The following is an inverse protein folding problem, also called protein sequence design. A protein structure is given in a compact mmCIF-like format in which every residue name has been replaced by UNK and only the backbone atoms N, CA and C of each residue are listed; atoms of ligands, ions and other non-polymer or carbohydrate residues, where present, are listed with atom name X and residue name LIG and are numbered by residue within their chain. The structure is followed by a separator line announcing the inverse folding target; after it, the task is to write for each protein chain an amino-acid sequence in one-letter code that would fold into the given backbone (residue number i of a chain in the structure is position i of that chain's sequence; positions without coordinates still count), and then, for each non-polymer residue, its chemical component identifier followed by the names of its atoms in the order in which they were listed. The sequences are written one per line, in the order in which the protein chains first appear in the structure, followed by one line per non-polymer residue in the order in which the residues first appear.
data_IF_273757230196
#
_entry.id   IF_273757230196
#
_cell.length_a   1.000
_cell.length_b   1.000
_cell.length_c   1.000
_cell.angle_alpha   90.00
_cell.angle_beta   90.00
_cell.angle_gamma   90.00
#
_symmetry.space_group_name_H-M   'P 1'
#
loop_
_entity.id
_entity.type
_entity.pdbx_description
1 polymer ?
#
# COMPACT_ATOMS: atom_id res chain seq x y z
N UNK A 1 -3.92 -27.07 7.32
CA UNK A 1 -3.59 -26.67 6.27
C UNK A 1 -3.09 -25.77 5.44
N UNK A 2 -3.09 -24.88 5.95
CA UNK A 2 -3.20 -23.19 5.20
C UNK A 2 -1.49 -22.80 5.37
N UNK A 3 -0.34 -23.06 6.40
CA UNK A 3 0.65 -22.37 6.13
C UNK A 3 1.46 -22.34 5.46
N UNK A 4 1.40 -24.13 5.01
CA UNK A 4 2.39 -24.69 3.58
C UNK A 4 1.95 -23.95 2.50
N UNK A 5 1.06 -23.66 1.87
CA UNK A 5 0.79 -23.04 0.90
C UNK A 5 0.87 -21.73 0.82
N UNK A 6 0.74 -20.98 2.00
CA UNK A 6 0.89 -19.40 2.10
C UNK A 6 3.01 -19.12 2.22
N UNK A 7 3.81 -20.16 2.61
CA UNK A 7 4.90 -19.85 2.75
C UNK A 7 5.51 -20.34 1.32
N UNK A 8 4.94 -21.14 0.05
CA UNK A 8 5.02 -21.17 -1.40
C UNK A 8 4.76 -20.27 -1.89
N UNK A 9 3.62 -19.79 -1.48
CA UNK A 9 2.91 -18.48 -2.49
C UNK A 9 3.88 -17.09 -1.99
N UNK A 10 4.82 -17.49 -0.88
CA UNK A 10 5.25 -15.90 -0.62
C UNK A 10 6.58 -16.37 -1.48
N UNK A 11 7.16 -17.22 -1.34
CA UNK A 11 8.53 -17.21 -2.27
C UNK A 11 8.58 -16.99 -3.60
N UNK A 12 7.34 -17.49 -4.25
CA UNK A 12 7.06 -17.69 -5.85
C UNK A 12 6.72 -16.18 -6.16
N UNK A 13 6.05 -15.06 -5.20
CA UNK A 13 5.73 -13.77 -5.41
C UNK A 13 6.96 -12.71 -4.56
N UNK A 14 8.10 -13.59 -3.88
CA UNK A 14 9.60 -12.49 -3.95
C UNK A 14 10.15 -12.75 -5.23
N UNK A 15 9.88 -14.29 -5.67
CA UNK A 15 11.09 -14.34 -6.99
C UNK A 15 10.44 -14.21 -8.32
N UNK A 16 9.20 -13.53 -8.49
CA UNK A 16 8.21 -12.95 -9.51
C UNK A 16 8.49 -11.70 -9.34
N UNK A 17 8.44 -10.95 -7.69
CA UNK A 17 8.54 -9.43 -8.01
C UNK A 17 10.24 -8.90 -7.73
N UNK A 18 11.24 -9.58 -7.57
CA UNK A 18 12.51 -9.41 -8.23
C UNK A 18 13.09 -9.61 -9.66
N UNK A 19 12.58 -10.62 -10.85
CA UNK A 19 12.17 -10.67 -11.43
C UNK A 19 11.43 -9.45 -12.32
N UNK A 20 10.91 -9.28 -11.97
CA UNK A 20 9.73 -8.03 -12.85
C UNK A 20 10.70 -6.69 -12.53
N UNK A 21 11.04 -6.61 -10.99
CA UNK A 21 11.72 -5.44 -10.41
C UNK A 21 13.37 -5.25 -11.79
N UNK A 22 13.51 -6.29 -12.32
CA UNK A 22 15.12 -6.61 -12.87
C UNK A 22 14.89 -6.00 -14.28
N UNK A 23 13.31 -6.32 -14.86
CA UNK A 23 13.08 -6.51 -16.49
C UNK A 23 12.50 -5.73 -16.51
N UNK A 24 11.67 -5.00 -15.60
CA UNK A 24 10.61 -3.83 -16.14
C UNK A 24 10.76 -2.49 -15.16
N UNK A 25 11.36 -3.05 -14.34
CA UNK A 25 11.39 -1.94 -12.84
C UNK A 25 10.93 -2.04 -12.28
N UNK A 26 10.99 -1.24 -11.05
CA UNK A 26 10.05 -0.90 -9.83
C UNK A 26 8.85 -0.33 -9.72
N UNK A 27 8.92 0.51 -10.43
CA UNK A 27 7.65 1.81 -10.73
C UNK A 27 6.32 1.02 -11.89
N UNK A 28 6.71 -0.31 -12.15
CA UNK A 28 5.79 -0.89 -13.56
C UNK A 28 4.74 -1.46 -13.03
N UNK A 29 3.42 -1.38 -13.64
CA UNK A 29 2.59 -1.41 -13.14
C UNK A 29 2.44 -3.44 -12.43
N UNK A 30 2.97 -4.18 -12.90
CA UNK A 30 2.82 -5.27 -12.88
C UNK A 30 4.49 -5.61 -11.91
N UNK A 31 4.88 -5.12 -11.25
CA UNK A 31 6.05 -5.29 -10.55
C UNK A 31 4.81 -4.42 -9.19
N UNK A 32 4.05 -3.79 -9.27
CA UNK A 32 3.68 -3.10 -7.86
C UNK A 32 2.27 -3.91 -7.73
N UNK A 33 1.65 -4.53 -8.59
CA UNK A 33 0.82 -5.82 -8.21
C UNK A 33 1.43 -6.58 -8.04
N UNK A 34 2.42 -7.18 -8.10
CA UNK A 34 2.87 -8.13 -7.82
C UNK A 34 3.21 -7.98 -5.79
N UNK A 35 4.23 -6.64 -5.86
CA UNK A 35 4.26 -6.44 -4.18
C UNK A 35 3.18 -6.02 -3.58
N UNK A 36 2.02 -5.62 -4.25
CA UNK A 36 0.65 -5.79 -3.60
C UNK A 36 0.23 -7.22 -3.30
N UNK A 37 0.27 -8.07 -4.07
CA UNK A 37 -0.20 -9.44 -3.58
C UNK A 37 0.26 -9.68 -2.42
N UNK A 38 1.72 -9.89 -2.83
CA UNK A 38 2.63 -10.25 -1.50
C UNK A 38 2.44 -9.72 -0.33
N UNK A 39 2.01 -8.76 0.08
CA UNK A 39 2.06 -7.52 1.18
C UNK A 39 0.43 -8.54 1.70
N UNK A 40 -0.59 -8.29 0.75
CA UNK A 40 -1.88 -8.78 1.43
C UNK A 40 -1.93 -10.10 1.87
N UNK A 41 -0.71 -11.23 1.17
CA UNK A 41 -0.40 -12.33 1.60
C UNK A 41 0.20 -12.45 2.96
N UNK A 42 1.08 -11.40 2.90
CA UNK A 42 1.42 -10.96 4.75
C UNK A 42 0.69 -10.38 5.98
N UNK A 43 -0.17 -9.59 5.40
CA UNK A 43 -1.68 -9.41 6.26
C UNK A 43 -2.51 -10.90 6.02
N UNK A 44 -2.55 -11.10 5.95
CA UNK A 44 -3.37 -12.74 5.82
C UNK A 44 -2.86 -13.59 6.98
N UNK A 45 -1.21 -13.83 6.94
CA UNK A 45 -0.62 -14.65 7.47
C UNK A 45 -0.28 -14.19 9.09
N UNK A 46 -0.79 -12.71 9.63
CA UNK A 46 -0.76 -11.86 10.39
C UNK A 46 0.35 -10.76 10.56
N UNK A 47 1.31 -11.31 9.33
CA UNK A 47 2.59 -10.63 9.37
C UNK A 47 2.81 -9.04 8.84
N UNK A 48 2.70 -8.25 10.03
CA UNK A 48 1.86 -7.16 9.89
C UNK A 48 3.32 -5.67 9.55
N UNK A 49 4.16 -7.04 9.55
CA UNK A 49 5.59 -5.46 9.36
C UNK A 49 6.15 -5.75 7.97
N UNK A 50 5.92 -7.03 7.35
CA UNK A 50 6.70 -7.10 6.12
C UNK A 50 5.26 -7.25 5.12
N UNK A 51 4.60 -6.62 5.97
CA UNK A 51 3.37 -6.14 5.14
C UNK A 51 3.39 -4.72 4.98
N UNK A 52 4.00 -3.87 5.72
CA UNK A 52 3.39 -2.87 5.31
C UNK A 52 5.40 -2.38 5.31
N UNK A 53 6.50 -2.81 5.14
CA UNK A 53 7.53 -3.21 4.34
C UNK A 53 7.44 -2.55 3.10
N UNK A 54 6.79 -3.50 2.46
CA UNK A 54 6.24 -3.29 1.26
C UNK A 54 5.97 -2.35 0.73
N UNK A 55 4.58 -2.12 1.63
CA UNK A 55 3.97 -1.26 0.90
C UNK A 55 4.13 -0.03 0.76
N UNK A 56 5.54 0.35 2.37
CA UNK A 56 5.94 1.77 1.83
C UNK A 56 7.26 1.59 1.35
N UNK A 57 7.71 0.24 0.30
CA UNK A 57 8.81 0.19 -0.82
C UNK A 57 7.84 0.81 -2.09
N UNK A 58 6.80 -0.08 -2.11
CA UNK A 58 5.76 0.42 -3.33
C UNK A 58 5.21 2.10 -3.87
N UNK A 59 5.25 2.53 -2.51
CA UNK A 59 4.68 3.93 -2.23
C UNK A 59 5.77 5.12 -2.86
N UNK A 60 7.22 4.45 -2.11
CA UNK A 60 8.40 5.05 -2.72
C UNK A 60 8.64 4.94 -4.18
N UNK A 61 8.23 4.30 -5.00
CA UNK A 61 8.36 3.83 -6.50
C UNK A 61 7.03 4.39 -7.50
N UNK A 62 6.04 4.61 -6.51
CA UNK A 62 4.73 5.20 -6.89
C UNK A 62 4.66 6.68 -7.12
N UNK A 63 6.01 7.33 -5.92
CA UNK A 63 5.95 8.89 -6.02
C UNK A 63 5.75 9.55 -7.64
N UNK A 64 6.70 8.60 -8.97
CA UNK A 64 6.80 9.07 -10.13
C UNK A 64 5.63 9.00 -10.93
N UNK A 65 4.77 7.93 -10.08
CA UNK A 65 3.40 8.11 -10.63
C UNK A 65 2.13 8.97 -10.21
N UNK A 66 2.82 9.76 -9.40
CA UNK A 66 1.84 10.31 -8.22
C UNK A 66 1.02 9.98 -7.17
N UNK A 67 0.75 10.97 -6.32
CA UNK A 67 -0.30 10.93 -5.33
C UNK A 67 -1.73 10.42 -5.95
N UNK A 68 -1.99 10.76 -7.14
CA UNK A 68 -3.88 10.72 -7.14
C UNK A 68 -3.81 9.05 -8.07
N UNK A 69 -2.27 8.86 -8.71
CA UNK A 69 -2.63 7.74 -9.29
C UNK A 69 -3.47 6.25 -8.30
N UNK A 70 -4.06 5.41 -9.30
CA UNK A 70 -5.35 4.62 -8.43
C UNK A 70 -4.24 3.71 -7.79
N UNK A 71 -3.35 3.49 -7.90
CA UNK A 71 -2.19 2.54 -7.28
C UNK A 71 -1.21 2.84 -6.12
N UNK A 72 -1.20 4.48 -6.05
CA UNK A 72 -0.61 5.10 -5.05
C UNK A 72 -2.03 5.19 -3.63
N UNK A 73 -2.91 5.52 -4.25
CA UNK A 73 -4.03 5.44 -3.18
C UNK A 73 -4.47 4.05 -2.27
N UNK A 74 -4.77 2.89 -3.33
CA UNK A 74 -4.51 2.36 -3.19
C UNK A 74 -3.58 1.71 -1.80
N UNK A 75 -2.55 1.99 -2.48
CA UNK A 75 -1.23 1.76 -1.33
C UNK A 75 -1.34 2.49 0.28
N UNK A 76 -1.08 3.70 -0.20
CA UNK A 76 -1.52 4.20 1.05
C UNK A 76 -2.90 3.87 1.92
N UNK A 77 -4.08 3.62 1.15
CA UNK A 77 -5.23 2.98 2.32
C UNK A 77 -4.97 1.37 2.63
N UNK A 78 -3.85 0.54 2.05
CA UNK A 78 -3.90 -0.70 2.73
C UNK A 78 -2.92 -0.56 4.07
N UNK A 79 -2.00 0.34 3.65
CA UNK A 79 -0.93 0.95 4.56
C UNK A 79 -1.93 1.54 6.32
N UNK A 80 -2.44 2.24 6.03
CA UNK A 80 -3.56 2.58 7.11
C UNK A 80 -4.69 1.86 7.49
N UNK A 81 -4.92 1.12 6.92
CA UNK A 81 -6.02 -0.04 7.32
C UNK A 81 -4.67 -1.05 8.45
N UNK A 82 -3.67 -1.64 7.43
CA UNK A 82 -2.27 -1.96 8.35
C UNK A 82 -1.90 -1.53 9.91
N UNK A 83 -1.92 -0.33 10.19
CA UNK A 83 -1.62 0.26 10.86
C UNK A 83 -2.82 0.42 11.85
N UNK A 84 -4.35 0.73 11.44
CA UNK A 84 -5.36 0.56 12.15
C UNK A 84 -4.82 -0.90 13.40
N UNK A 85 -5.24 -1.69 12.36
CA UNK A 85 -5.13 -3.39 12.79
C UNK A 85 -4.35 -3.33 13.55
N UNK A 86 -2.80 -2.69 13.98
CA UNK A 86 -2.23 -3.21 14.69
C UNK A 86 -1.90 -2.17 16.23
N UNK A 87 -2.96 -1.04 16.25
CA UNK A 87 -3.01 -0.22 17.24
C UNK A 87 -2.06 1.65 16.90
N UNK A 88 -1.46 1.12 15.65
CA UNK A 88 -0.44 2.05 15.59
C UNK A 88 -1.38 3.48 14.54
N UNK A 89 -1.89 3.77 15.62
CA UNK A 89 -3.46 4.73 15.05
C UNK A 89 -2.67 6.35 14.80
N UNK A 90 -1.85 6.73 15.27
CA UNK A 90 -0.85 7.75 15.18
C UNK A 90 0.07 7.74 13.54
N UNK A 91 0.57 6.64 13.41
CA UNK A 91 1.20 6.50 12.36
C UNK A 91 0.57 6.53 11.26
N UNK A 92 -1.01 6.03 11.25
CA UNK A 92 -1.76 5.65 10.21
C UNK A 92 -2.43 6.76 9.81
N UNK A 93 -2.95 7.66 11.17
CA UNK A 93 -2.90 9.26 11.03
C UNK A 93 -2.10 9.97 9.68
N UNK A 94 -1.10 9.95 10.56
CA UNK A 94 0.11 10.37 9.40
C UNK A 94 0.47 10.52 8.54
N UNK A 95 0.14 9.14 7.80
CA UNK A 95 0.30 8.55 6.71
C UNK A 95 -1.06 9.15 5.53
N UNK A 96 -2.53 9.00 6.64
CA UNK A 96 -3.24 9.29 5.73
C UNK A 96 -3.51 11.24 5.66
N UNK A 97 -2.90 11.83 6.44
CA UNK A 97 -3.07 13.07 6.52
C UNK A 97 -2.41 13.81 5.28
N UNK A 98 -0.44 13.19 5.70
CA UNK A 98 0.13 13.36 4.43
C UNK A 98 -0.41 13.23 3.02
N UNK A 99 -0.95 11.87 2.89
CA UNK A 99 -1.61 11.87 1.49
C UNK A 99 -2.82 12.48 1.17
N UNK A 100 -3.89 13.21 2.23
CA UNK A 100 -4.61 13.83 2.04
C UNK A 100 -4.43 15.39 1.51
N UNK A 101 -2.99 15.47 1.93
CA UNK A 101 -2.17 17.06 2.01
C UNK A 101 -1.53 17.20 0.68
N UNK A 102 -0.71 16.19 0.21
CA UNK A 102 -0.46 16.18 -1.57
C UNK A 102 -1.72 16.01 -2.52
N UNK A 103 -2.52 15.04 -1.89
CA UNK A 103 -4.08 15.20 -3.01
C UNK A 103 -4.86 16.67 -2.89
N UNK A 104 -4.77 17.78 -2.36
CA UNK A 104 -5.10 18.79 -1.54
C UNK A 104 -4.55 19.60 -2.57
N UNK A 105 -3.45 19.95 -2.32
CA UNK A 105 -2.54 20.64 -2.86
C UNK A 105 -2.89 20.31 -4.48
N UNK A 106 -2.71 19.08 -5.28
CA UNK A 106 -3.17 18.89 -6.46
C UNK A 106 -4.47 19.25 -7.52
N UNK A 107 -5.34 18.73 -6.48
CA UNK A 107 -6.77 18.36 -7.10
C UNK A 107 -7.53 19.51 -6.95
N UNK A 108 -7.11 19.80 -5.21
CA UNK A 108 -8.25 21.02 -4.41
C UNK A 108 -8.83 20.44 -3.62
N UNK A 109 -9.29 21.26 -2.97
CA UNK A 109 -9.83 20.26 -1.70
C UNK A 109 -11.25 19.95 -2.24
N UNK A 110 -11.74 19.86 -3.10
CA UNK A 110 -13.19 19.61 -3.50
C UNK A 110 -12.90 18.26 -4.46
N UNK A 111 -12.12 17.88 -4.77
CA UNK A 111 -11.82 16.69 -5.38
C UNK A 111 -12.73 15.44 -5.06
N UNK A 112 -13.57 14.28 -5.86
CA UNK A 112 -14.26 13.34 -4.59
C UNK A 112 -13.14 12.49 -4.17
N UNK A 113 -12.01 12.32 -4.59
CA UNK A 113 -10.85 11.48 -4.16
C UNK A 113 -10.63 12.14 -2.72
N UNK A 114 -10.33 13.22 -2.90
CA UNK A 114 -9.89 14.11 -1.76
C UNK A 114 -10.81 14.11 -0.58
N UNK A 115 -11.90 14.17 -0.95
CA UNK A 115 -13.48 14.36 -0.44
C UNK A 115 -13.68 12.74 0.11
N UNK A 116 -13.57 11.74 -0.45
CA UNK A 116 -13.90 10.45 -0.06
C UNK A 116 -12.49 9.64 1.35
N UNK A 117 -11.61 10.33 0.97
CA UNK A 117 -10.57 10.02 2.05
C UNK A 117 -11.24 11.22 3.24
N UNK A 118 -11.39 12.44 3.23
CA UNK A 118 -11.45 13.78 4.27
C UNK A 118 -12.69 13.10 5.33
N UNK A 119 -13.55 12.20 4.43
CA UNK A 119 -14.97 11.97 5.25
C UNK A 119 -14.94 10.44 5.80
N UNK A 120 -13.91 9.89 5.47
CA UNK A 120 -13.50 8.09 6.18
C UNK A 120 -12.23 9.22 7.45
N UNK A 121 -12.57 8.98 8.55
CA UNK A 121 -12.05 8.92 10.02
C UNK A 121 -10.82 8.11 10.12
N UNK A 122 -9.79 7.60 10.03
CA UNK A 122 -8.96 6.97 9.78
C UNK A 122 -8.94 5.68 11.40
N UNK A 123 -9.76 6.01 12.17
CA UNK A 123 -10.25 5.21 13.11
C UNK A 123 -11.58 4.48 12.94
N UNK A 124 -12.62 4.99 12.02
CA UNK A 124 -13.95 4.01 11.89
C UNK A 124 -13.65 3.22 11.04
N UNK A 125 -13.27 2.26 11.02
CA UNK A 125 -14.08 1.03 10.13
C UNK A 125 -15.46 0.41 10.47
#
# INVERSE_FOLDING_TARGET
MGRRKYAEAETLYQQALEGQEQQLGADHPSTLATAHNLSVLYMRQGNHDNAAALFQRALVQQRQLGADHPETLYTVHNLAVLYNNQGYYDAAESLYQRSLAEQERKLGADHPDVLLMGQQPCWTV
#
